data_IF_685468125411
#
_entry.id   IF_685468125411
#
_cell.length_a   1.000
_cell.length_b   1.000
_cell.length_c   1.000
_cell.angle_alpha   90.00
_cell.angle_beta   90.00
_cell.angle_gamma   90.00
#
_symmetry.space_group_name_H-M   'P 1'
#
loop_
_entity.id
_entity.type
_entity.pdbx_description
1 polymer ?
#
# COMPACT_ATOMS: atom_id res chain seq x y z
N UNK A 1 -7.70 2.39 21.22
CA UNK A 1 -6.28 1.40 20.55
C UNK A 1 -6.29 1.31 19.11
N UNK A 2 -4.73 1.77 19.00
CA UNK A 2 -4.68 1.20 17.31
C UNK A 2 -3.85 -0.33 16.99
N UNK A 3 -4.35 -0.86 16.17
CA UNK A 3 -4.21 -2.08 14.94
C UNK A 3 -3.63 -2.14 14.16
N UNK A 4 -2.17 -2.29 13.99
CA UNK A 4 -1.64 -2.26 12.64
C UNK A 4 -1.48 -3.83 12.25
N UNK A 5 -2.07 -4.70 11.45
CA UNK A 5 -1.76 -5.55 10.65
C UNK A 5 -1.31 -5.66 9.95
N UNK A 6 -0.42 -7.19 10.09
CA UNK A 6 0.74 -7.08 8.66
C UNK A 6 0.62 -8.73 8.25
N UNK A 7 0.14 -8.54 7.32
CA UNK A 7 0.06 -9.62 6.29
C UNK A 7 1.14 -9.59 5.02
N UNK A 8 0.89 -10.97 4.34
CA UNK A 8 1.90 -10.55 2.87
C UNK A 8 2.63 -12.30 2.78
N UNK A 9 3.32 -12.52 1.55
CA UNK A 9 3.78 -13.46 1.42
C UNK A 9 4.88 -13.37 1.95
N UNK A 10 5.35 -14.65 2.10
CA UNK A 10 6.91 -15.09 2.93
C UNK A 10 7.87 -14.58 2.05
N UNK A 11 8.81 -14.40 2.76
CA UNK A 11 9.73 -13.45 1.89
C UNK A 11 9.55 -11.97 1.50
N UNK A 12 8.93 -11.39 1.82
CA UNK A 12 8.10 -9.90 1.32
C UNK A 12 8.57 -8.72 1.97
N UNK A 13 8.59 -9.22 3.39
CA UNK A 13 9.59 -8.03 4.44
C UNK A 13 8.78 -8.20 5.79
N UNK A 14 7.54 -8.91 5.97
CA UNK A 14 7.16 -8.85 7.67
C UNK A 14 7.98 -8.20 8.26
N UNK A 15 8.72 -9.42 8.49
CA UNK A 15 9.60 -9.10 9.82
C UNK A 15 10.37 -7.18 9.81
N UNK A 16 10.39 -7.07 8.95
CA UNK A 16 11.20 -5.29 8.23
C UNK A 16 10.52 -4.71 8.90
N UNK A 17 8.66 -4.56 8.72
CA UNK A 17 8.03 -3.80 8.62
C UNK A 17 7.57 -3.74 10.62
N UNK A 18 7.31 -5.15 10.91
CA UNK A 18 7.10 -5.16 12.68
C UNK A 18 8.44 -4.81 12.99
N UNK A 19 9.47 -4.85 12.54
CA UNK A 19 10.46 -3.97 13.71
C UNK A 19 10.29 -3.11 13.56
N UNK A 20 9.95 -1.96 12.41
CA UNK A 20 9.58 -0.90 12.33
C UNK A 20 8.38 -0.38 13.47
N UNK A 21 7.36 -1.20 13.54
CA UNK A 21 6.74 -0.88 14.90
C UNK A 21 7.01 -1.09 15.96
N UNK A 22 7.97 -1.73 16.11
CA UNK A 22 7.99 -2.10 17.93
C UNK A 22 9.10 -0.73 17.35
N UNK A 23 10.23 -0.60 16.58
CA UNK A 23 10.92 0.55 17.28
C UNK A 23 10.07 2.03 17.39
N UNK A 24 8.98 2.36 16.91
CA UNK A 24 8.03 3.21 17.13
C UNK A 24 7.07 2.90 18.32
N UNK A 25 7.50 2.03 19.12
CA UNK A 25 6.46 1.95 20.50
C UNK A 25 5.52 0.94 20.83
N UNK A 26 5.28 0.18 19.36
CA UNK A 26 4.00 -0.71 19.23
C UNK A 26 4.24 -1.68 20.00
N UNK A 27 3.63 -2.68 20.64
CA UNK A 27 3.70 -4.02 21.10
C UNK A 27 3.03 -4.70 19.88
N UNK A 28 4.34 -5.41 19.96
CA UNK A 28 4.35 -6.37 18.52
C UNK A 28 4.29 -7.69 19.16
N UNK A 29 3.40 -8.28 18.21
CA UNK A 29 3.13 -10.02 18.08
C UNK A 29 3.20 -10.69 16.68
N UNK A 30 4.33 -11.22 16.68
CA UNK A 30 4.69 -12.31 15.54
C UNK A 30 3.99 -13.82 15.19
N UNK A 31 3.83 -14.05 14.04
CA UNK A 31 3.12 -15.23 13.54
C UNK A 31 1.56 -15.88 14.59
N UNK A 32 0.78 -14.69 14.72
CA UNK A 32 -0.29 -15.22 15.79
C UNK A 32 -1.23 -16.14 14.49
N UNK A 33 -2.08 -16.97 15.30
CA UNK A 33 -2.73 -17.54 14.31
C UNK A 33 -4.06 -16.47 14.19
N UNK A 34 -4.53 -16.39 12.99
CA UNK A 34 -5.65 -15.77 12.82
C UNK A 34 -7.01 -15.85 13.14
N UNK A 35 -7.24 -17.10 14.15
CA UNK A 35 -8.19 -17.52 15.25
C UNK A 35 -8.28 -16.31 16.66
N UNK A 36 -6.99 -16.46 17.15
CA UNK A 36 -6.41 -15.58 17.98
C UNK A 36 -6.58 -14.02 18.64
N UNK A 37 -6.68 -13.44 16.70
CA UNK A 37 -6.58 -11.44 16.96
C UNK A 37 -8.28 -11.16 17.90
N UNK A 38 -9.05 -11.15 17.92
CA UNK A 38 -9.72 -10.99 18.64
C UNK A 38 -9.99 -11.20 20.32
N UNK A 39 -9.24 -12.43 20.30
CA UNK A 39 -8.89 -12.48 22.23
C UNK A 39 -7.83 -11.73 22.24
N UNK A 40 -6.79 -11.27 21.37
CA UNK A 40 -5.66 -10.70 22.06
C UNK A 40 -5.58 -9.62 22.10
N UNK A 41 -6.85 -8.86 21.05
CA UNK A 41 -7.35 -7.30 20.92
C UNK A 41 -7.94 -6.99 22.06
N UNK A 42 -8.74 -8.04 22.31
CA UNK A 42 -9.50 -7.52 23.80
C UNK A 42 -8.56 -7.87 25.06
N UNK A 43 -7.80 -8.50 25.08
CA UNK A 43 -7.00 -8.56 26.07
C UNK A 43 -6.17 -7.32 26.40
N UNK A 44 -5.30 -6.92 25.09
CA UNK A 44 -4.40 -5.67 25.44
C UNK A 44 -5.60 -4.27 25.28
N UNK A 45 -6.67 -4.26 25.06
CA UNK A 45 -7.51 -3.63 25.01
C UNK A 45 -7.41 -3.41 26.69
N UNK A 46 -7.66 -3.88 27.44
CA UNK A 46 -8.14 -4.25 29.08
C UNK A 46 -6.87 -3.94 29.80
N UNK A 47 -5.27 -4.30 28.84
CA UNK A 47 -4.36 -3.63 29.49
C UNK A 47 -4.10 -2.09 29.39
N UNK A 48 -4.69 -1.50 28.50
CA UNK A 48 -4.64 -0.20 28.14
C UNK A 48 -3.20 0.36 27.38
N UNK A 49 -3.27 -0.84 26.18
CA UNK A 49 -2.07 -0.45 24.77
C UNK A 49 -2.34 0.05 24.33
N UNK A 50 -2.01 1.12 23.90
CA UNK A 50 -2.31 2.17 22.99
C UNK A 50 -2.57 1.80 21.53
N UNK A 51 -1.20 1.26 21.01
CA UNK A 51 -0.80 0.82 19.54
C UNK A 51 -0.18 -0.76 19.96
N UNK A 52 -0.72 -1.53 18.89
CA UNK A 52 -0.40 -3.07 18.50
C UNK A 52 0.06 -3.17 17.06
N UNK A 53 0.69 -3.83 17.26
CA UNK A 53 0.92 -4.51 15.69
C UNK A 53 0.69 -6.04 15.74
N UNK A 54 0.22 -6.88 14.69
CA UNK A 54 0.12 -7.87 15.13
C UNK A 54 0.71 -8.79 13.51
N UNK A 55 1.73 -9.50 13.24
CA UNK A 55 1.91 -10.21 12.02
C UNK A 55 1.42 -11.20 12.09
N UNK A 56 0.39 -11.53 10.98
CA UNK A 56 -0.41 -12.55 10.36
C UNK A 56 0.31 -13.34 9.11
N UNK A 57 0.59 -14.76 9.13
CA UNK A 57 0.86 -15.29 7.96
C UNK A 57 0.32 -16.98 7.68
N UNK A 58 0.30 -17.87 6.58
CA UNK A 58 0.00 -18.99 6.60
C UNK A 58 0.60 -20.16 7.74
N UNK A 59 1.48 -19.75 8.47
CA UNK A 59 2.00 -20.62 9.49
C UNK A 59 1.15 -20.43 10.51
N UNK A 60 0.32 -20.03 10.85
CA UNK A 60 -0.70 -20.04 12.32
C UNK A 60 -2.20 -20.41 11.50
N UNK A 61 -1.67 -21.18 10.06
CA UNK A 61 -3.12 -22.12 9.86
C UNK A 61 -3.96 -21.50 8.76
N UNK A 62 -4.35 -22.42 8.38
CA UNK A 62 -5.94 -22.25 7.32
C UNK A 62 -7.10 -21.52 7.60
N UNK A 63 -6.98 -20.83 8.51
CA UNK A 63 -8.04 -19.67 8.74
C UNK A 63 -8.08 -18.58 8.40
N UNK A 64 -7.25 -18.30 7.54
CA UNK A 64 -7.60 -16.83 6.99
C UNK A 64 -9.19 -16.21 6.90
N UNK A 65 -10.06 -17.11 6.63
CA UNK A 65 -11.26 -16.45 6.34
C UNK A 65 -11.91 -16.06 7.14
N UNK A 66 -11.28 -16.56 8.58
CA UNK A 66 -12.19 -15.95 9.79
C UNK A 66 -11.85 -14.37 9.73
N UNK A 67 -10.39 -13.94 9.53
CA UNK A 67 -10.58 -12.22 9.62
C UNK A 67 -10.85 -11.74 9.40
N UNK A 68 -11.79 -11.24 7.73
CA UNK A 68 -12.40 -9.92 7.41
C UNK A 68 -13.54 -10.14 8.71
N UNK A 69 -14.55 -10.95 9.30
CA UNK A 69 -15.56 -10.68 10.08
C UNK A 69 -15.13 -10.47 11.16
N UNK A 70 -13.82 -10.78 11.99
CA UNK A 70 -13.31 -10.17 13.10
C UNK A 70 -13.06 -8.50 12.97
N UNK A 71 -12.07 -8.48 12.00
CA UNK A 71 -11.12 -7.44 11.59
C UNK A 71 -12.60 -6.13 11.79
N UNK A 72 -13.66 -6.18 10.86
CA UNK A 72 -15.06 -5.43 10.87
C UNK A 72 -15.40 -5.49 12.64
N UNK A 73 -15.70 -6.21 13.19
CA UNK A 73 -15.78 -6.30 14.97
C UNK A 73 -15.18 -5.94 16.07
N UNK A 74 -13.78 -5.66 15.24
CA UNK A 74 -12.65 -4.85 16.06
C UNK A 74 -13.07 -3.41 15.98
N UNK A 75 -13.25 -2.95 14.55
CA UNK A 75 -13.65 -1.64 14.11
C UNK A 75 -15.01 -1.25 14.65
N UNK A 76 -15.66 -2.01 14.81
CA UNK A 76 -17.36 -1.94 15.81
C UNK A 76 -16.74 -1.51 16.98
N UNK A 77 -16.08 -2.08 17.55
CA UNK A 77 -15.78 -1.24 19.04
C UNK A 77 -14.85 -0.42 18.96
N UNK A 78 -14.70 0.63 18.29
CA UNK A 78 -13.83 1.81 18.19
C UNK A 78 -12.21 1.63 18.39
N UNK A 79 -11.95 0.63 17.71
CA UNK A 79 -10.07 -0.19 17.38
C UNK A 79 -10.13 0.52 15.99
N UNK A 80 -9.13 1.44 15.72
CA UNK A 80 -8.42 2.12 14.83
C UNK A 80 -7.37 1.11 13.89
N UNK A 81 -8.08 -0.02 13.03
CA UNK A 81 -7.29 -1.04 12.61
C UNK A 81 -7.04 -0.96 11.01
N UNK A 82 -5.59 -0.98 11.36
CA UNK A 82 -4.45 -0.56 9.67
C UNK A 82 -4.38 -1.81 9.20
N UNK A 83 -4.40 -2.36 8.08
CA UNK A 83 -3.52 -3.29 7.18
C UNK A 83 -2.53 -2.91 6.54
N UNK A 84 -1.65 -3.82 6.45
CA UNK A 84 -0.93 -3.87 5.39
C UNK A 84 -0.36 -4.89 5.28
N UNK A 85 -0.30 -4.82 3.63
CA UNK A 85 0.00 -6.30 3.25
C UNK A 85 1.51 -6.00 2.21
N UNK A 86 2.16 -7.07 2.65
CA UNK A 86 3.58 -6.89 1.49
C UNK A 86 3.15 -7.73 0.02
N UNK A 87 3.04 -7.73 -0.60
CA UNK A 87 3.34 -8.68 -2.07
C UNK A 87 5.22 -8.05 -2.37
N UNK A 88 5.09 -9.15 -3.27
CA UNK A 88 6.79 -8.88 -4.32
C UNK A 88 6.70 -10.03 -5.46
N UNK A 89 6.93 -10.25 -6.33
CA UNK A 89 6.71 -10.59 -7.93
C UNK A 89 7.82 -12.22 -7.65
N UNK A 90 7.25 -12.90 -7.77
CA UNK A 90 7.45 -14.54 -7.88
C UNK A 90 8.91 -14.57 -7.92
N UNK A 91 9.66 -14.45 -8.87
CA UNK A 91 11.16 -14.46 -9.48
C UNK A 91 12.10 -13.46 -8.01
N UNK A 92 10.96 -12.35 -7.53
CA UNK A 92 12.14 -11.90 -6.34
C UNK A 92 12.20 -12.53 -5.32
N UNK A 93 10.67 -13.36 -4.86
CA UNK A 93 10.54 -14.44 -4.00
C UNK A 93 10.97 -15.53 -3.52
N UNK A 94 10.98 -15.99 -4.81
CA UNK A 94 12.72 -16.96 -5.42
C UNK A 94 13.66 -17.01 -4.73
N UNK A 95 14.38 -15.74 -5.83
CA UNK A 95 15.44 -15.06 -5.53
C UNK A 95 16.51 -14.44 -3.42
N UNK A 96 15.10 -14.60 -3.21
CA UNK A 96 15.54 -13.99 -1.64
C UNK A 96 15.48 -15.34 -0.51
N UNK A 97 14.55 -16.10 -1.15
CA UNK A 97 14.22 -17.79 -0.21
C UNK A 97 15.91 -18.45 -0.96
N UNK A 98 16.53 -18.59 -2.13
CA UNK A 98 17.53 -18.81 -2.65
C UNK A 98 18.67 -18.35 -1.53
N UNK A 99 18.30 -16.84 -1.70
CA UNK A 99 19.78 -16.03 -0.77
C UNK A 99 19.56 -16.56 0.85
N UNK A 100 18.51 -16.35 1.33
CA UNK A 100 18.57 -16.84 2.92
C UNK A 100 18.74 -18.25 3.45
N UNK A 101 18.75 -19.14 1.92
CA UNK A 101 18.42 -20.88 2.28
C UNK A 101 17.32 -20.84 3.08
N UNK A 102 16.62 -20.37 3.58
CA UNK A 102 15.05 -20.76 4.10
C UNK A 102 14.40 -21.77 3.51
N UNK A 103 13.62 -22.76 4.37
CA UNK A 103 12.57 -23.02 3.92
C UNK A 103 11.27 -22.28 3.93
N UNK A 104 10.34 -22.50 2.57
CA UNK A 104 9.10 -21.99 2.15
C UNK A 104 7.83 -22.49 3.42
N UNK A 105 7.51 -22.03 4.37
CA UNK A 105 6.71 -22.52 5.65
C UNK A 105 5.38 -23.62 4.71
N UNK A 106 5.04 -23.28 3.26
CA UNK A 106 4.05 -24.19 2.70
C UNK A 106 5.07 -25.37 2.14
N UNK A 107 6.05 -25.37 2.40
CA UNK A 107 7.21 -26.58 1.11
C UNK A 107 7.15 -27.83 2.30
N UNK A 108 6.14 -28.44 2.01
CA UNK A 108 6.51 -30.04 2.94
C UNK A 108 7.17 -30.96 1.88
N UNK A 109 8.00 -30.23 0.92
CA UNK A 109 8.78 -31.13 0.22
C UNK A 109 8.23 -32.07 -0.73
N UNK A 110 6.95 -32.18 -0.98
CA UNK A 110 6.36 -32.50 -2.53
C UNK A 110 6.43 -31.31 -3.48
N UNK A 111 6.02 -29.84 -2.93
CA UNK A 111 5.65 -29.29 -4.37
C UNK A 111 7.11 -28.37 -4.08
N UNK A 112 7.30 -27.53 -5.30
CA UNK A 112 8.42 -26.82 -5.47
C UNK A 112 8.10 -25.16 -4.90
N UNK A 113 8.98 -24.55 -4.78
CA UNK A 113 8.96 -23.34 -4.10
C UNK A 113 8.24 -22.46 -4.75
N UNK A 114 8.02 -22.21 -6.16
CA UNK A 114 6.96 -21.95 -7.10
C UNK A 114 5.88 -22.03 -6.69
N UNK A 115 5.62 -23.15 -6.88
CA UNK A 115 4.13 -23.85 -6.50
C UNK A 115 3.70 -23.27 -5.07
N UNK A 116 4.88 -23.29 -4.11
CA UNK A 116 4.15 -23.01 -2.70
C UNK A 116 3.79 -21.41 -2.50
N UNK A 117 4.64 -20.74 -3.57
CA UNK A 117 4.39 -19.14 -3.44
C UNK A 117 3.15 -18.98 -3.92
N UNK A 118 2.82 -19.42 -5.35
CA UNK A 118 1.74 -19.38 -6.08
C UNK A 118 0.28 -19.84 -4.77
N UNK A 119 0.55 -20.83 -4.58
CA UNK A 119 -0.61 -21.35 -3.46
C UNK A 119 -0.59 -20.11 -1.94
N UNK A 120 0.18 -19.77 -1.40
CA UNK A 120 0.13 -18.97 -0.65
C UNK A 120 -0.53 -17.52 -1.28
N UNK A 121 -0.32 -17.30 -2.24
CA UNK A 121 -0.79 -15.74 -3.07
C UNK A 121 -2.34 -16.00 -3.08
N UNK A 122 -2.95 -16.85 -3.31
CA UNK A 122 -4.19 -17.60 -3.72
C UNK A 122 -4.50 -17.51 -2.33
N UNK A 123 -4.62 -18.56 -1.41
CA UNK A 123 -4.77 -18.26 0.17
C UNK A 123 -4.86 -17.09 0.52
N UNK A 124 -4.02 -16.08 0.20
CA UNK A 124 -3.91 -14.52 1.12
C UNK A 124 -4.36 -13.41 -0.11
N UNK A 125 -5.35 -14.00 -1.30
CA UNK A 125 -5.90 -12.89 -2.14
C UNK A 125 -7.04 -12.12 -1.41
N UNK A 126 -7.77 -12.63 -0.45
CA UNK A 126 -8.80 -11.90 0.80
C UNK A 126 -8.38 -10.62 1.39
N UNK A 127 -7.13 -11.06 2.43
CA UNK A 127 -6.40 -10.31 2.96
C UNK A 127 -5.73 -9.04 1.97
N UNK A 128 -4.95 -9.45 0.83
CA UNK A 128 -4.62 -8.39 -0.19
C UNK A 128 -5.49 -7.53 -0.91
N UNK A 129 -6.65 -7.78 -0.45
CA UNK A 129 -7.95 -6.94 -0.80
C UNK A 129 -8.45 -5.92 0.22
N UNK A 130 -8.13 -6.25 1.23
CA UNK A 130 -8.60 -5.29 2.62
C UNK A 130 -7.44 -4.21 3.08
N UNK A 131 -6.11 -4.72 2.83
CA UNK A 131 -5.28 -3.78 3.10
C UNK A 131 -4.51 -2.97 2.04
N UNK A 132 -3.67 -1.78 2.85
CA UNK A 132 -2.84 -1.21 1.78
C UNK A 132 -1.41 -2.01 1.26
N UNK A 133 -1.52 -2.51 0.33
CA UNK A 133 -0.64 -3.44 -0.49
C UNK A 133 0.92 -2.45 -0.76
N UNK A 134 1.67 -3.14 -0.52
CA UNK A 134 3.29 -2.42 -0.46
C UNK A 134 3.93 -3.46 -1.26
N UNK A 135 3.89 -3.26 -2.74
CA UNK A 135 5.24 -3.99 -3.61
C UNK A 135 6.44 -3.91 -2.98
N UNK A 136 6.98 -4.89 -2.27
CA UNK A 136 8.56 -4.57 -2.09
C UNK A 136 9.92 -5.76 -3.41
N UNK A 137 8.78 -5.25 -4.54
CA UNK A 137 10.03 -5.85 -5.29
C UNK A 137 10.87 -5.31 -5.54
N UNK A 138 11.62 -4.05 -5.84
CA UNK A 138 12.15 -3.18 -6.39
C UNK A 138 12.43 -2.51 -4.52
N UNK A 139 12.11 -2.77 -3.16
CA UNK A 139 12.23 -1.97 -2.16
C UNK A 139 13.83 -2.33 -1.95
N UNK A 140 14.47 -1.57 -1.62
CA UNK A 140 15.47 -1.79 -0.30
C UNK A 140 15.03 -1.53 0.91
N UNK A 141 15.80 -2.17 1.83
CA UNK A 141 14.65 -2.65 3.15
C UNK A 141 14.42 -0.99 4.12
N UNK A 142 15.56 0.01 3.85
CA UNK A 142 15.49 1.23 4.00
C UNK A 142 14.19 2.02 3.67
N UNK A 143 13.67 2.18 2.40
CA UNK A 143 12.77 2.14 1.71
C UNK A 143 11.07 1.57 2.66
N UNK A 144 11.27 0.35 2.40
CA UNK A 144 10.75 -0.27 3.04
C UNK A 144 9.94 0.51 4.73
N UNK A 145 10.91 0.40 5.81
CA UNK A 145 10.77 1.12 6.88
C UNK A 145 10.50 2.21 6.37
N UNK A 146 10.72 2.97 5.47
CA UNK A 146 10.73 4.85 5.66
C UNK A 146 8.65 4.63 5.07
N UNK A 147 8.54 3.65 4.44
CA UNK A 147 6.98 3.50 3.91
C UNK A 147 6.06 3.12 5.23
N UNK A 148 6.62 1.82 5.69
CA UNK A 148 5.72 1.52 6.97
C UNK A 148 5.48 2.57 8.11
N UNK A 149 6.45 3.44 8.10
CA UNK A 149 6.74 4.94 9.32
C UNK A 149 5.54 5.87 8.63
N UNK A 150 5.79 6.40 7.35
CA UNK A 150 4.66 7.13 6.69
C UNK A 150 2.81 7.15 6.77
N UNK A 151 2.75 5.45 6.58
CA UNK A 151 1.81 4.59 6.54
C UNK A 151 0.88 4.93 8.10
N UNK A 152 1.66 4.97 9.45
CA UNK A 152 1.43 4.91 10.56
C UNK A 152 1.19 6.31 11.37
N UNK A 153 1.92 6.91 10.55
CA UNK A 153 2.05 8.62 10.66
C UNK A 153 0.60 9.54 10.49
N UNK A 154 0.06 8.79 9.67
CA UNK A 154 -1.32 9.38 9.34
C UNK A 154 -2.06 9.38 9.78
N UNK A 155 -2.11 10.76 10.86
CA UNK A 155 -3.33 11.04 11.71
C UNK A 155 -5.13 11.38 11.16
N UNK A 156 -5.52 10.04 11.81
CA UNK A 156 -7.48 10.56 11.13
C UNK A 156 -8.18 11.94 11.68
N UNK A 157 -7.25 13.21 11.44
CA UNK A 157 -8.12 14.20 11.55
C UNK A 157 -9.62 14.26 10.67
N UNK A 158 -10.35 14.10 11.22
CA UNK A 158 -11.63 14.68 10.69
C UNK A 158 -12.58 14.57 9.59
N UNK A 159 -12.77 12.74 9.07
CA UNK A 159 -13.63 12.49 7.97
C UNK A 159 -14.01 11.52 9.09
N UNK A 160 -15.51 11.82 9.74
CA UNK A 160 -16.38 10.84 10.09
C UNK A 160 -17.06 10.21 8.35
N UNK A 161 -16.58 8.51 8.24
CA UNK A 161 -17.41 7.73 7.75
C UNK A 161 -17.97 6.83 8.62
N UNK A 162 -19.05 7.39 8.59
CA UNK A 162 -20.51 6.28 9.61
C UNK A 162 -19.57 4.85 9.82
N UNK A 163 -19.08 4.42 9.54
CA UNK A 163 -18.59 2.83 9.87
C UNK A 163 -17.31 2.04 10.62
N UNK A 164 -16.24 3.75 11.02
CA UNK A 164 -15.17 3.82 11.18
C UNK A 164 -13.85 3.36 10.00
N UNK A 165 -13.99 3.17 9.42
CA UNK A 165 -13.18 2.24 8.11
C UNK A 165 -13.43 3.46 6.96
N UNK A 166 -12.10 4.31 7.01
CA UNK A 166 -12.26 5.39 6.33
C UNK A 166 -11.33 5.27 4.99
N UNK A 167 -11.54 4.76 3.66
CA UNK A 167 -10.94 5.06 2.51
C UNK A 167 -9.99 5.51 2.53
N UNK A 168 -8.56 5.15 2.46
CA UNK A 168 -6.93 5.77 2.28
C UNK A 168 -6.91 5.50 0.11
N UNK A 169 -6.99 6.83 -0.02
CA UNK A 169 -6.83 7.34 -1.41
C UNK A 169 -5.27 7.23 -1.54
N UNK A 170 -4.96 6.40 -2.26
CA UNK A 170 -3.03 6.91 -2.23
C UNK A 170 -2.83 6.70 -3.98
N UNK A 171 -2.44 7.78 -4.69
CA UNK A 171 -1.96 8.82 -5.61
C UNK A 171 -0.39 8.04 -5.66
N UNK A 172 0.29 7.53 -6.88
CA UNK A 172 1.58 6.82 -6.49
C UNK A 172 1.97 7.38 -8.18
N UNK A 173 3.37 8.03 -8.14
CA UNK A 173 3.64 8.02 -9.72
C UNK A 173 4.75 7.14 -9.52
N UNK A 174 4.40 6.37 -11.15
CA UNK A 174 5.94 5.80 -11.27
C UNK A 174 6.22 6.01 -12.85
N UNK A 175 7.32 4.76 -12.98
CA UNK A 175 7.88 4.74 -14.49
C UNK A 175 7.81 3.98 -15.14
N UNK A 176 7.06 3.04 -16.42
CA UNK A 176 6.92 2.20 -17.07
C UNK A 176 7.55 1.71 -17.20
N UNK A 177 9.21 1.84 -17.43
CA UNK A 177 10.65 1.41 -17.92
C UNK A 177 10.84 0.41 -16.44
N UNK A 178 9.87 1.12 -15.47
CA UNK A 178 10.28 0.30 -14.33
C UNK A 178 9.11 -0.92 -14.09
N UNK A 179 8.78 -0.87 -14.80
CA UNK A 179 7.30 -1.97 -14.95
C UNK A 179 6.25 -1.46 -14.02
N UNK A 180 4.94 -2.04 -14.26
CA UNK A 180 3.68 -1.37 -13.71
C UNK A 180 4.00 -1.48 -11.47
N UNK A 181 3.36 -1.36 -11.15
CA UNK A 181 2.69 -1.47 -9.70
C UNK A 181 2.14 -2.30 -9.41
N UNK A 182 2.34 -3.45 -8.54
CA UNK A 182 1.54 -4.78 -8.55
C UNK A 182 0.37 -4.25 -7.32
N UNK A 183 0.68 -3.11 -6.44
CA UNK A 183 -0.29 -2.56 -5.99
C UNK A 183 -1.44 -1.43 -6.10
N UNK A 184 -1.25 -1.22 -7.58
CA UNK A 184 -2.26 -0.48 -8.23
C UNK A 184 -3.15 -0.95 -8.48
N UNK A 185 -4.60 -0.54 -7.80
CA UNK A 185 -5.93 -0.67 -8.54
C UNK A 185 -6.34 -0.25 -9.63
N UNK A 186 -5.86 1.20 -10.07
CA UNK A 186 -6.42 1.80 -11.24
C UNK A 186 -5.07 2.21 -11.85
N UNK A 187 -4.57 2.18 -13.08
CA UNK A 187 -3.59 2.75 -13.73
C UNK A 187 -3.88 3.68 -15.12
N UNK A 188 -3.15 4.54 -14.72
CA UNK A 188 -3.41 6.09 -15.73
C UNK A 188 -2.04 5.84 -16.50
N UNK A 189 -2.04 6.13 -18.01
CA UNK A 189 -0.90 6.83 -18.64
C UNK A 189 -1.08 7.87 -19.41
N UNK A 190 -0.24 8.08 -18.79
CA UNK A 190 0.06 10.14 -19.31
C UNK A 190 1.20 9.89 -20.09
N UNK A 191 1.87 9.10 -20.68
CA UNK A 191 2.56 9.11 -22.04
C UNK A 191 2.48 10.24 -23.40
N UNK A 192 1.07 10.28 -23.26
CA UNK A 192 0.84 10.30 -24.49
C UNK A 192 0.93 12.37 -24.30
N UNK A 193 1.44 12.54 -23.19
CA UNK A 193 1.27 14.35 -22.87
C UNK A 193 2.36 15.01 -23.47
N UNK A 194 2.80 16.17 -23.51
CA UNK A 194 3.74 16.53 -23.57
C UNK A 194 5.31 16.26 -22.72
N UNK A 195 6.13 16.29 -23.17
CA UNK A 195 7.69 15.50 -22.23
C UNK A 195 8.02 16.45 -21.84
N UNK A 196 7.93 17.10 -20.95
CA UNK A 196 9.17 18.22 -20.27
C UNK A 196 11.11 17.71 -20.03
N UNK A 197 10.59 16.31 -20.32
CA UNK A 197 12.12 15.79 -20.86
C UNK A 197 13.17 16.43 -21.95
N UNK A 198 12.37 16.62 -22.56
CA UNK A 198 13.06 17.30 -24.22
C UNK A 198 13.62 18.88 -24.29
N UNK A 199 12.95 19.10 -23.24
CA UNK A 199 13.77 20.67 -22.58
C UNK A 199 14.96 20.34 -21.74
N UNK A 200 16.33 20.95 -22.46
CA UNK A 200 17.48 20.60 -21.43
C UNK A 200 17.48 21.38 -20.20
N UNK A 201 16.35 22.27 -19.92
CA UNK A 201 16.43 23.37 -18.48
C UNK A 201 15.25 22.22 -17.40
N UNK A 202 14.25 21.72 -17.98
CA UNK A 202 13.80 20.99 -17.21
C UNK A 202 13.54 19.35 -17.34
N UNK A 203 14.68 19.19 -18.14
CA UNK A 203 14.70 17.66 -17.83
C UNK A 203 15.89 16.94 -16.34
N UNK A 204 16.55 17.82 -15.94
CA UNK A 204 16.85 17.39 -14.30
C UNK A 204 16.01 17.48 -13.26
N UNK A 205 14.88 18.36 -13.64
CA UNK A 205 13.79 18.59 -12.07
C UNK A 205 13.15 17.70 -12.19
N UNK A 206 12.11 17.68 -10.96
CA UNK A 206 10.77 16.86 -11.15
C UNK A 206 9.58 17.56 -11.45
N UNK A 207 8.55 16.84 -11.22
CA UNK A 207 7.13 17.06 -11.30
C UNK A 207 6.79 18.20 -10.00
N UNK A 208 7.88 18.26 -9.14
CA UNK A 208 7.51 18.98 -7.98
C UNK A 208 7.99 20.56 -8.43
N UNK A 209 8.65 20.97 -9.05
CA UNK A 209 9.83 21.89 -9.26
C UNK A 209 8.44 22.83 -10.09
N UNK A 210 8.69 24.35 -10.07
CA UNK A 210 7.56 25.63 -10.67
C UNK A 210 7.71 25.27 -11.64
N UNK A 211 8.81 25.27 -12.55
CA UNK A 211 9.23 25.00 -14.06
C UNK A 211 8.59 24.27 -14.64
N UNK A 212 9.17 23.00 -14.39
CA UNK A 212 8.21 21.29 -14.86
C UNK A 212 6.23 21.59 -14.55
N UNK A 213 6.02 22.14 -13.27
CA UNK A 213 4.63 22.91 -13.30
C UNK A 213 3.89 23.48 -14.55
N UNK A 214 4.67 24.96 -14.21
CA UNK A 214 4.19 25.70 -15.38
C UNK A 214 4.49 25.31 -16.59
N UNK A 215 5.20 24.82 -17.34
CA UNK A 215 5.07 23.78 -18.71
C UNK A 215 3.98 23.32 -18.22
N UNK A 216 3.56 21.54 -17.23
CA UNK A 216 2.63 21.01 -17.84
C UNK A 216 1.27 21.71 -17.65
N UNK A 217 1.17 22.76 -16.69
CA UNK A 217 -0.18 23.80 -16.75
C UNK A 217 -0.61 24.43 -17.95
N UNK A 218 0.18 24.72 -18.50
CA UNK A 218 0.85 25.79 -19.67
C UNK A 218 -0.38 25.08 -21.05
N UNK A 219 -0.37 23.33 -20.60
CA UNK A 219 -0.73 22.42 -21.95
C UNK A 219 -2.18 22.42 -21.95
N UNK A 220 -3.22 22.78 -22.56
CA UNK A 220 -4.61 22.23 -22.77
C UNK A 220 -4.62 20.88 -22.38
N UNK A 221 -3.94 19.56 -22.90
CA UNK A 221 -4.37 18.17 -23.04
C UNK A 221 -3.83 17.49 -21.67
N UNK A 222 -2.74 18.16 -20.89
CA UNK A 222 -2.47 18.15 -19.58
C UNK A 222 -3.70 18.15 -18.73
N UNK A 223 -4.65 19.46 -19.06
CA UNK A 223 -5.36 19.77 -17.94
C UNK A 223 -6.81 18.97 -18.16
N UNK A 224 -7.02 19.25 -19.44
CA UNK A 224 -7.95 17.80 -20.38
C UNK A 224 -7.83 16.52 -19.36
N UNK A 225 -6.59 15.71 -19.09
CA UNK A 225 -6.43 14.79 -18.81
C UNK A 225 -6.34 14.59 -17.57
N UNK A 226 -6.07 15.65 -16.35
CA UNK A 226 -6.41 15.61 -15.34
C UNK A 226 -7.51 15.97 -14.83
N UNK A 227 -8.47 16.38 -15.78
CA UNK A 227 -9.85 16.52 -15.73
C UNK A 227 -10.75 15.21 -15.72
N UNK A 228 -10.18 14.66 -16.70
CA UNK A 228 -11.15 12.95 -17.21
C UNK A 228 -10.53 12.27 -15.93
N UNK A 229 -9.07 12.19 -15.49
CA UNK A 229 -8.98 11.35 -14.24
C UNK A 229 -9.86 11.91 -13.10
N UNK A 230 -9.90 13.01 -13.05
CA UNK A 230 -10.23 13.26 -11.33
C UNK A 230 -11.88 12.99 -11.37
N UNK A 231 -12.31 13.72 -12.70
CA UNK A 231 -14.15 12.79 -12.84
C UNK A 231 -13.94 11.31 -12.74
N UNK A 232 -13.05 10.62 -13.36
CA UNK A 232 -13.48 9.31 -12.73
C UNK A 232 -13.05 8.89 -11.45
N UNK A 233 -12.40 9.27 -10.64
CA UNK A 233 -12.12 8.86 -9.25
C UNK A 233 -13.25 9.85 -8.90
N UNK A 234 -13.63 10.95 -8.36
CA UNK A 234 -14.55 10.97 -7.89
C UNK A 234 -16.12 10.45 -8.11
N UNK A 235 -15.99 10.01 -9.58
CA UNK A 235 -17.57 9.09 -10.27
C UNK A 235 -17.22 7.96 -9.03
N UNK A 236 -16.13 7.38 -8.86
CA UNK A 236 -16.18 5.91 -8.58
C UNK A 236 -15.73 5.69 -7.42
N UNK A 237 -15.22 6.59 -6.30
CA UNK A 237 -14.38 6.55 -5.12
C UNK A 237 -16.01 6.39 -4.03
N UNK A 238 -17.19 6.63 -4.42
CA UNK A 238 -18.53 6.27 -3.49
C UNK A 238 -18.45 4.78 -3.37
N UNK A 239 -18.20 3.85 -4.90
CA UNK A 239 -18.65 2.72 -4.76
C UNK A 239 -17.12 1.76 -4.52
N UNK A 240 -15.84 2.18 -4.57
CA UNK A 240 -14.84 1.28 -3.54
C UNK A 240 -14.84 2.06 -2.14
N UNK A 241 -15.94 2.43 -1.43
CA UNK A 241 -16.14 2.84 0.15
C UNK A 241 -17.15 2.25 0.33
N UNK A 242 -18.47 1.90 -0.56
CA UNK A 242 -19.58 1.01 -0.05
C UNK A 242 -18.63 -0.30 -0.43
N UNK A 243 -17.71 -0.80 -1.15
CA UNK A 243 -17.15 -2.26 -1.06
C UNK A 243 -16.44 -2.12 0.07
N UNK A 244 -16.27 -1.42 1.16
CA UNK A 244 -16.08 -1.72 2.41
C UNK A 244 -13.99 -2.00 1.93
N UNK A 245 -13.14 -1.26 1.26
CA UNK A 245 -11.88 -0.88 0.67
C UNK A 245 -11.60 -0.43 1.72
N UNK A 246 -10.26 -0.70 2.49
CA UNK A 246 -9.53 0.10 3.31
C UNK A 246 -9.05 1.36 2.59
N UNK A 247 -8.41 0.82 0.90
CA UNK A 247 -7.54 1.68 0.51
C UNK A 247 -7.69 1.51 -0.86
N UNK A 248 -7.62 2.73 -1.55
CA UNK A 248 -7.54 2.36 -3.49
C UNK A 248 -6.26 2.85 -3.60
N UNK A 249 -5.48 2.23 -4.42
CA UNK A 249 -4.33 2.93 -5.06
C UNK A 249 -4.83 3.49 -6.72
N UNK A 250 -4.20 4.80 -6.80
CA UNK A 250 -4.34 4.96 -8.52
C UNK A 250 -2.71 5.41 -8.82
N UNK A 251 -2.43 4.79 -9.97
CA UNK A 251 -1.10 5.21 -10.01
C UNK A 251 -1.05 5.55 -11.54
N UNK A 252 -0.01 7.21 -12.07
CA UNK A 252 0.12 7.33 -12.70
C UNK A 252 1.55 7.15 -13.58
N UNK A 253 1.32 6.89 -14.75
CA UNK A 253 2.76 6.61 -15.03
C UNK A 253 2.84 7.51 -16.69
N UNK A 254 4.45 7.66 -16.34
CA UNK A 254 5.50 8.31 -17.45
C UNK A 254 5.87 7.27 -18.10
N UNK A 255 7.19 7.54 -18.71
CA UNK A 255 8.31 7.10 -19.16
C UNK A 255 8.86 6.54 -18.41
N UNK A 256 9.78 7.33 -17.37
CA UNK A 256 10.56 7.75 -16.14
C UNK A 256 10.26 8.12 -15.00
N UNK A 257 8.32 8.33 -14.96
CA UNK A 257 8.25 8.35 -13.42
C UNK A 257 8.49 9.95 -12.95
N UNK A 258 9.18 10.61 -13.60
CA UNK A 258 9.83 11.99 -12.89
C UNK A 258 8.95 13.62 -13.01
N UNK A 259 8.68 13.21 -14.14
CA UNK A 259 7.78 14.35 -14.20
C UNK A 259 6.19 14.70 -14.60
N UNK A 260 5.83 13.77 -15.75
CA UNK A 260 4.48 14.23 -15.89
C UNK A 260 3.58 13.48 -14.42
N UNK A 261 3.69 11.69 -14.33
CA UNK A 261 3.49 11.14 -13.31
C UNK A 261 3.51 12.01 -11.66
N UNK A 262 4.64 12.29 -11.31
CA UNK A 262 4.54 12.93 -10.16
C UNK A 262 3.84 14.80 -10.29
N UNK A 263 3.96 14.85 -11.08
CA UNK A 263 2.97 16.30 -11.22
C UNK A 263 1.29 15.99 -10.92
N UNK A 264 1.01 14.87 -11.82
CA UNK A 264 -0.63 14.12 -11.67
C UNK A 264 -0.39 13.87 -9.98
N UNK A 265 -0.29 13.19 -9.69
CA UNK A 265 -0.24 12.29 -8.50
C UNK A 265 -0.08 13.65 -7.53
N UNK A 266 0.61 14.81 -7.67
CA UNK A 266 0.61 15.93 -6.27
C UNK A 266 -0.54 16.58 -6.84
N UNK A 267 -1.01 16.45 -7.97
CA UNK A 267 -2.73 17.59 -8.28
C UNK A 267 -3.91 16.86 -7.74
N UNK A 268 -3.70 15.60 -8.25
CA UNK A 268 -5.14 15.03 -7.35
C UNK A 268 -5.17 14.70 -5.99
N UNK A 269 -3.60 14.54 -5.27
CA UNK A 269 -3.84 14.10 -4.00
C UNK A 269 -4.34 15.85 -3.11
N UNK A 270 -3.95 17.06 -4.03
CA UNK A 270 -4.47 17.83 -2.93
C UNK A 270 -5.76 18.49 -3.55
N UNK A 271 -6.62 17.72 -4.76
CA UNK A 271 -7.68 17.66 -5.01
C UNK A 271 -8.49 17.30 -4.19
N UNK A 272 -7.99 15.86 -3.66
CA UNK A 272 -9.15 14.80 -3.06
C UNK A 272 -9.15 15.08 -1.21
N UNK A 273 -7.33 15.84 -0.61
CA UNK A 273 -7.96 16.02 0.56
C UNK A 273 -9.01 16.29 1.63
N UNK A 274 -9.99 16.86 0.78
CA UNK A 274 -11.31 17.34 2.01
C UNK A 274 -12.46 16.20 1.43
N UNK A 275 -11.97 15.27 1.00
CA UNK A 275 -12.90 14.08 0.38
C UNK A 275 -12.61 12.91 0.57
N UNK A 276 -11.20 12.16 0.70
CA UNK A 276 -10.79 11.18 1.49
C UNK A 276 -9.75 11.39 2.38
N UNK A 277 -8.55 10.58 3.69
CA UNK A 277 -7.64 10.68 3.55
C UNK A 277 -6.66 10.11 2.40
N UNK A 278 -5.60 11.06 2.18
CA UNK A 278 -5.16 10.84 0.92
C UNK A 278 -3.54 10.60 1.63
N UNK A 279 -2.80 9.88 0.49
CA UNK A 279 -1.68 9.25 0.44
C UNK A 279 -0.75 9.70 -0.69
N UNK A 280 0.68 10.42 -0.93
CA UNK A 280 1.21 10.27 -2.00
C UNK A 280 2.73 9.85 -2.27
N UNK A 281 2.78 8.90 -3.41
CA UNK A 281 4.17 8.02 -3.23
C UNK A 281 4.63 8.48 -4.66
N UNK A 282 5.64 8.71 -4.67
CA UNK A 282 7.03 8.46 -5.62
C UNK A 282 7.77 7.29 -6.28
N UNK A 283 7.61 6.60 -6.86
CA UNK A 283 8.53 5.15 -7.20
C UNK A 283 10.03 5.32 -7.37
N UNK A 284 9.95 6.55 -8.61
CA UNK A 284 10.94 6.60 -9.11
C UNK A 284 12.05 8.13 -8.66
N UNK A 285 11.43 8.62 -7.92
CA UNK A 285 12.35 9.78 -7.10
C UNK A 285 13.10 9.00 -6.06
N UNK A 286 14.46 9.71 -5.80
CA UNK A 286 15.18 9.37 -5.25
C UNK A 286 14.25 10.09 -3.40
N UNK A 287 14.33 9.66 -2.56
CA UNK A 287 14.39 9.93 -1.36
C UNK A 287 15.36 10.65 -0.83
#
# INVERSE_FOLDING_TARGET
MQLVLISGLSGSGKSIALNVLEDVGYFCVDNLPAALLSGLAGHLLREEHARVAVAIDMRGGREIAVLPPQLKQLAANQIDVRIIFLDARDEVLIQRFSETRRRHPMADGKITLAEAIATEREALETLRGLGHCIDTSNLRPNALRAMVKEFIAVEVEGVEGADGWGLTLLFQSFGFKHGLPLDADLVFDVRCLPNPYYDPLLRPLTGRDAAVIAFLEGEPEVRRMFDDIRRFVDAWLPAYIRDNRSYLTVALGCTGGQHRSVWFAEKLAARFKDKARVLVRHRALAE
#
